data_IF_212726256051
#
_entry.id   IF_212726256051
#
_cell.length_a   1.000
_cell.length_b   1.000
_cell.length_c   1.000
_cell.angle_alpha   90.00
_cell.angle_beta   90.00
_cell.angle_gamma   90.00
#
_symmetry.space_group_name_H-M   'P 1'
#
loop_
_entity.id
_entity.type
_entity.pdbx_description
1 polymer ?
#
# COMPACT_ATOMS: atom_id res chain seq x y z
N UNK A 1 -25.15 21.28 -11.27
CA UNK A 1 -24.30 22.99 -11.37
C UNK A 1 -22.84 22.65 -12.00
N UNK A 2 -22.82 22.52 -13.25
CA UNK A 2 -21.85 21.74 -14.32
C UNK A 2 -21.02 22.96 -13.81
N UNK A 3 -19.25 22.74 -13.72
CA UNK A 3 -18.12 23.61 -13.59
C UNK A 3 -16.95 22.72 -13.78
N UNK A 4 -16.76 22.31 -15.68
CA UNK A 4 -15.65 21.63 -15.99
C UNK A 4 -14.89 23.24 -16.51
N UNK A 5 -14.10 23.94 -15.49
CA UNK A 5 -12.98 25.05 -16.24
C UNK A 5 -11.76 24.08 -17.01
N UNK A 6 -11.70 24.12 -18.53
CA UNK A 6 -10.38 23.57 -19.06
C UNK A 6 -9.16 23.89 -18.16
N UNK A 7 -8.59 22.97 -18.19
CA UNK A 7 -7.04 23.26 -17.95
C UNK A 7 -6.42 22.53 -18.81
N UNK A 8 -5.62 22.55 -19.35
CA UNK A 8 -4.74 21.51 -20.47
C UNK A 8 -3.82 21.12 -19.97
N UNK A 9 -4.08 19.47 -19.71
CA UNK A 9 -3.31 18.50 -19.41
C UNK A 9 -1.77 18.66 -19.95
N UNK A 10 -0.79 18.58 -19.53
CA UNK A 10 0.87 18.56 -20.23
C UNK A 10 1.21 17.14 -19.57
N UNK A 11 1.82 16.41 -20.22
CA UNK A 11 2.29 15.34 -19.87
C UNK A 11 3.68 15.57 -20.48
N UNK A 12 4.61 15.25 -19.79
CA UNK A 12 5.71 14.92 -20.25
C UNK A 12 6.22 13.67 -20.95
N UNK A 13 6.86 13.98 -21.88
CA UNK A 13 7.52 13.16 -22.75
C UNK A 13 7.73 11.63 -22.17
N UNK A 14 8.80 11.64 -20.95
CA UNK A 14 9.14 10.48 -20.20
C UNK A 14 7.86 9.84 -19.63
N UNK A 15 6.65 10.19 -19.55
CA UNK A 15 5.91 9.89 -18.48
C UNK A 15 4.83 8.81 -19.68
N UNK A 16 4.90 10.05 -20.67
CA UNK A 16 4.34 9.67 -21.92
C UNK A 16 4.98 8.06 -22.62
N UNK A 17 6.14 8.09 -22.60
CA UNK A 17 7.19 7.30 -22.91
C UNK A 17 7.00 5.94 -21.87
N UNK A 18 6.85 5.89 -20.33
CA UNK A 18 6.68 5.17 -19.30
C UNK A 18 5.34 4.35 -19.84
N UNK A 19 3.85 5.27 -19.84
CA UNK A 19 2.97 5.13 -20.24
C UNK A 19 2.78 3.93 -21.43
N UNK A 20 3.51 4.78 -22.78
CA UNK A 20 3.59 3.71 -23.71
C UNK A 20 4.41 2.49 -23.84
N UNK A 21 5.02 2.66 -22.96
CA UNK A 21 5.83 0.79 -22.80
C UNK A 21 5.27 0.30 -21.85
N UNK A 22 4.61 0.72 -20.66
CA UNK A 22 3.38 -0.21 -20.21
C UNK A 22 2.33 -0.68 -20.69
N UNK A 23 1.43 0.36 -21.63
CA UNK A 23 0.64 -0.17 -22.63
C UNK A 23 1.08 -0.86 -23.70
N UNK A 24 2.38 -0.88 -24.13
CA UNK A 24 2.97 -1.67 -24.94
C UNK A 24 3.31 -2.82 -24.19
N UNK A 25 3.80 -3.19 -23.10
CA UNK A 25 3.81 -4.74 -22.32
C UNK A 25 2.32 -5.23 -22.03
N UNK A 26 1.29 -4.38 -22.11
CA UNK A 26 -0.19 -4.89 -21.12
C UNK A 26 -0.48 -5.54 -22.48
N UNK A 27 -0.31 -4.60 -23.76
CA UNK A 27 -0.57 -5.40 -25.12
C UNK A 27 0.09 -6.48 -25.54
N UNK A 28 1.42 -6.76 -25.40
CA UNK A 28 2.23 -7.89 -25.93
C UNK A 28 1.87 -9.01 -24.91
N UNK A 29 1.40 -8.84 -23.23
CA UNK A 29 0.80 -9.89 -22.65
C UNK A 29 -0.94 -10.01 -23.29
N UNK A 30 -1.70 -9.36 -23.63
CA UNK A 30 -2.98 -9.83 -24.20
C UNK A 30 -2.59 -10.02 -25.59
N UNK A 31 -1.77 -9.56 -26.72
CA UNK A 31 -2.20 -10.46 -27.75
C UNK A 31 -1.03 -11.49 -27.93
N UNK A 32 -0.44 -12.05 -27.08
CA UNK A 32 -0.41 -13.37 -26.66
C UNK A 32 -2.04 -14.71 -26.41
N UNK A 33 -2.85 -13.74 -25.97
CA UNK A 33 -3.93 -15.16 -25.69
C UNK A 33 -4.83 -14.75 -26.65
N UNK A 34 -5.09 -13.72 -27.71
CA UNK A 34 -6.31 -14.22 -28.71
C UNK A 34 -6.60 -14.79 -29.91
N UNK A 35 -5.48 -15.81 -30.53
CA UNK A 35 -5.44 -16.21 -31.64
C UNK A 35 -5.19 -18.01 -30.98
N UNK A 36 -5.96 -18.32 -30.11
CA UNK A 36 -5.82 -19.41 -29.77
C UNK A 36 -6.80 -20.80 -30.73
N UNK A 37 -7.47 -20.37 -32.00
CA UNK A 37 -8.22 -21.52 -32.59
C UNK A 37 -7.62 -21.12 -34.31
N UNK A 38 -5.59 -20.42 -34.63
CA UNK A 38 -5.30 -20.63 -35.74
C UNK A 38 -3.63 -20.24 -36.23
N UNK A 39 -2.96 -21.10 -34.59
CA UNK A 39 -1.39 -20.75 -34.88
C UNK A 39 -1.66 -22.40 -34.45
N UNK A 40 -1.22 -23.17 -35.29
CA UNK A 40 -0.65 -24.86 -35.04
C UNK A 40 -0.60 -24.55 -36.66
N UNK A 41 0.27 -25.39 -37.70
CA UNK A 41 0.30 -26.23 -38.67
C UNK A 41 0.28 -27.67 -37.67
N UNK A 42 -0.19 -28.67 -38.66
CA UNK A 42 -0.83 -29.96 -38.01
C UNK A 42 1.43 -30.64 -37.99
N UNK A 43 1.37 -31.18 -36.89
CA UNK A 43 2.19 -31.50 -36.53
C UNK A 43 2.04 -32.92 -36.77
N UNK A 44 2.54 -33.62 -37.82
CA UNK A 44 2.54 -34.64 -38.14
C UNK A 44 2.67 -35.73 -36.57
N UNK A 45 2.11 -36.10 -36.03
CA UNK A 45 2.05 -37.22 -34.61
C UNK A 45 2.64 -38.53 -35.05
N UNK A 46 3.84 -38.75 -34.85
CA UNK A 46 4.96 -39.20 -35.59
C UNK A 46 4.70 -40.44 -34.08
N UNK A 47 3.87 -41.64 -34.18
CA UNK A 47 3.60 -42.21 -32.89
C UNK A 47 5.02 -42.85 -31.94
N UNK A 48 4.54 -41.89 -30.27
CA UNK A 48 5.85 -42.73 -29.30
C UNK A 48 6.28 -44.41 -29.90
N UNK A 49 7.84 -44.26 -30.27
CA UNK A 49 8.13 -45.61 -29.59
C UNK A 49 7.85 -46.49 -28.81
N UNK A 50 7.50 -47.77 -28.68
CA UNK A 50 7.15 -48.32 -28.09
C UNK A 50 8.01 -48.87 -27.34
N UNK A 51 8.73 -48.17 -25.60
CA UNK A 51 9.34 -47.69 -24.54
C UNK A 51 9.67 -49.88 -24.25
N UNK A 52 10.95 -49.17 -24.38
CA UNK A 52 11.51 -50.53 -23.95
C UNK A 52 10.92 -50.96 -22.22
N UNK A 53 10.89 -51.96 -22.13
CA UNK A 53 10.49 -52.48 -20.49
C UNK A 53 11.40 -52.06 -20.06
N UNK A 54 11.37 -51.55 -18.55
CA UNK A 54 12.32 -50.76 -17.61
C UNK A 54 12.95 -52.08 -17.04
N UNK A 55 14.11 -52.26 -16.53
CA UNK A 55 14.52 -52.95 -15.90
C UNK A 55 14.22 -53.30 -14.30
N UNK A 56 13.97 -54.32 -13.89
CA UNK A 56 13.29 -54.40 -12.47
C UNK A 56 14.24 -53.66 -11.56
N UNK A 57 13.28 -52.83 -10.54
CA UNK A 57 14.79 -52.17 -9.49
C UNK A 57 15.11 -52.91 -8.80
N UNK A 58 16.67 -52.33 -8.99
CA UNK A 58 17.24 -52.64 -8.13
C UNK A 58 16.78 -53.07 -6.36
N UNK A 59 17.51 -53.81 -5.42
CA UNK A 59 17.02 -53.97 -3.99
C UNK A 59 17.77 -52.78 -3.48
N UNK A 60 16.79 -52.18 -2.71
CA UNK A 60 18.09 -50.48 -1.98
C UNK A 60 18.94 -51.14 -0.61
N UNK A 61 20.20 -50.58 -1.39
CA UNK A 61 20.78 -51.39 0.07
C UNK A 61 20.88 -50.76 1.44
N UNK A 62 20.90 -51.15 2.65
CA UNK A 62 20.27 -50.91 3.36
C UNK A 62 21.30 -49.82 4.55
N UNK A 63 20.20 -48.53 4.68
CA UNK A 63 20.94 -47.25 5.31
C UNK A 63 22.34 -47.51 6.04
N UNK A 64 23.28 -46.76 6.16
CA UNK A 64 24.34 -46.90 6.97
C UNK A 64 23.94 -46.24 8.38
N UNK A 65 24.66 -46.87 9.49
CA UNK A 65 24.29 -46.98 10.81
C UNK A 65 24.67 -44.98 10.69
N UNK A 66 23.69 -44.47 12.17
CA UNK A 66 23.85 -43.09 12.22
C UNK A 66 25.11 -42.71 12.99
N UNK A 67 25.59 -42.05 13.11
CA UNK A 67 26.47 -41.38 13.57
C UNK A 67 26.69 -41.13 15.10
N UNK A 68 27.17 -41.47 15.98
CA UNK A 68 27.04 -41.32 17.88
C UNK A 68 27.63 -39.55 17.91
N UNK A 69 26.35 -38.89 18.32
CA UNK A 69 26.21 -37.50 18.78
C UNK A 69 27.19 -37.55 19.81
N UNK A 70 28.19 -36.33 19.76
CA UNK A 70 28.55 -35.73 21.19
C UNK A 70 27.30 -35.43 22.19
N UNK A 71 27.72 -35.62 23.58
CA UNK A 71 26.72 -34.77 24.50
C UNK A 71 26.51 -33.41 24.70
N UNK A 72 24.94 -33.34 24.41
CA UNK A 72 24.53 -31.85 24.42
C UNK A 72 24.78 -31.04 25.47
N UNK A 73 25.97 -29.43 25.17
CA UNK A 73 26.03 -28.77 26.10
C UNK A 73 24.61 -28.54 27.12
N UNK A 74 24.55 -28.10 28.19
CA UNK A 74 24.12 -27.75 28.78
C UNK A 74 23.01 -26.20 28.55
N UNK A 75 21.93 -25.81 28.27
CA UNK A 75 21.32 -25.18 28.00
C UNK A 75 21.37 -23.60 28.72
N UNK A 76 22.49 -22.71 27.97
CA UNK A 76 22.37 -21.31 28.64
C UNK A 76 21.52 -20.89 28.95
N UNK A 77 21.27 -20.04 30.66
CA UNK A 77 19.76 -19.25 30.97
C UNK A 77 19.59 -18.40 30.13
N UNK A 78 18.47 -18.31 29.67
CA UNK A 78 17.92 -17.39 28.95
C UNK A 78 18.23 -15.87 29.19
N UNK A 79 18.50 -15.06 28.34
CA UNK A 79 19.07 -13.34 28.98
C UNK A 79 17.68 -12.55 29.03
N UNK A 80 18.08 -11.69 30.42
CA UNK A 80 16.85 -11.23 30.87
C UNK A 80 16.06 -10.31 29.99
N UNK A 81 15.06 -10.20 30.15
CA UNK A 81 14.21 -9.24 29.47
C UNK A 81 14.85 -7.69 29.14
N UNK A 82 15.06 -7.09 28.14
CA UNK A 82 15.56 -5.73 28.15
C UNK A 82 14.79 -5.33 28.43
N UNK A 83 14.95 -4.06 28.93
CA UNK A 83 14.25 -2.84 29.80
C UNK A 83 13.81 -2.46 28.49
N UNK A 84 12.61 -1.97 27.91
CA UNK A 84 11.96 -0.83 26.88
C UNK A 84 12.94 0.53 27.28
N UNK A 85 13.45 1.09 25.83
CA UNK A 85 14.24 2.33 25.80
C UNK A 85 13.41 3.59 26.73
N UNK A 86 14.01 4.51 27.39
CA UNK A 86 13.04 5.44 27.69
C UNK A 86 12.90 6.09 26.25
N UNK A 87 11.40 6.92 26.13
CA UNK A 87 11.11 7.80 24.25
C UNK A 87 12.34 8.28 24.66
N UNK A 88 12.65 8.48 23.05
CA UNK A 88 13.16 9.69 22.59
C UNK A 88 12.62 11.22 22.87
N UNK A 89 13.29 12.10 23.37
CA UNK A 89 12.54 13.59 23.81
C UNK A 89 13.08 14.10 22.82
N UNK A 90 12.08 14.64 21.89
CA UNK A 90 12.28 15.80 20.23
C UNK A 90 12.33 16.87 20.85
N UNK A 91 12.01 17.56 22.24
CA UNK A 91 12.62 18.73 22.46
C UNK A 91 11.49 19.45 22.56
N UNK A 92 10.42 19.28 21.69
CA UNK A 92 9.02 19.88 22.02
C UNK A 92 8.09 19.50 22.45
N UNK A 93 7.67 20.14 23.48
CA UNK A 93 5.97 20.12 23.87
C UNK A 93 4.96 19.68 23.20
N UNK A 94 3.88 18.30 23.45
CA UNK A 94 3.01 17.11 22.85
C UNK A 94 3.63 16.88 21.67
N UNK A 95 4.56 16.85 20.98
CA UNK A 95 5.05 15.91 19.79
C UNK A 95 6.02 14.47 20.12
N UNK A 96 5.23 13.49 19.56
CA UNK A 96 5.37 12.26 20.07
C UNK A 96 6.56 11.73 18.65
N UNK A 97 7.72 11.32 19.17
CA UNK A 97 8.82 11.04 18.36
C UNK A 97 8.46 9.29 18.32
N UNK A 98 8.89 8.96 16.66
CA UNK A 98 8.61 7.39 17.02
C UNK A 98 9.63 6.79 15.83
N UNK A 99 10.21 6.24 16.65
CA UNK A 99 11.78 5.56 15.96
C UNK A 99 11.37 3.76 16.07
N UNK A 100 10.38 3.41 16.48
CA UNK A 100 10.32 1.99 16.48
C UNK A 100 8.52 1.70 15.91
N UNK A 101 8.36 0.51 15.12
CA UNK A 101 6.57 0.01 15.19
C UNK A 101 6.08 -0.11 16.19
N UNK A 102 6.89 -0.31 17.30
CA UNK A 102 5.96 -0.07 18.78
C UNK A 102 5.30 1.17 19.09
N UNK A 103 6.27 1.78 18.65
CA UNK A 103 6.40 3.20 19.54
C UNK A 103 4.71 4.13 18.70
N UNK A 104 5.24 3.71 17.26
CA UNK A 104 4.13 3.91 15.86
C UNK A 104 2.71 3.41 16.29
N UNK A 105 2.46 2.11 16.98
CA UNK A 105 1.58 1.92 17.08
C UNK A 105 1.17 2.53 18.56
N UNK A 106 1.91 2.46 19.53
CA UNK A 106 1.56 3.40 20.72
C UNK A 106 0.86 4.55 20.11
N UNK A 107 1.77 5.74 19.82
CA UNK A 107 1.34 6.95 19.38
C UNK A 107 0.24 6.88 18.66
N UNK A 108 0.09 6.17 17.51
CA UNK A 108 -1.39 5.97 16.67
C UNK A 108 -2.78 5.64 17.68
N UNK A 109 -2.26 4.98 18.72
CA UNK A 109 -3.57 4.67 19.81
C UNK A 109 -3.85 5.47 20.36
N UNK A 110 -2.77 6.15 21.26
CA UNK A 110 -2.61 7.50 21.69
C UNK A 110 -3.53 8.75 20.88
N UNK A 111 -3.10 8.64 19.69
CA UNK A 111 -3.47 9.88 18.78
C UNK A 111 -5.42 9.85 19.06
N UNK A 112 -5.49 8.74 18.74
CA UNK A 112 -7.00 8.07 18.53
C UNK A 112 -7.62 8.63 19.96
N UNK A 113 -7.17 7.87 21.09
CA UNK A 113 -7.65 8.64 22.52
C UNK A 113 -7.83 9.71 22.72
N UNK A 114 -7.59 10.57 22.09
CA UNK A 114 -7.86 12.40 22.42
C UNK A 114 -6.80 12.34 23.79
N UNK A 115 -5.56 12.01 23.99
CA UNK A 115 -4.62 11.83 25.47
C UNK A 115 -3.30 13.22 24.88
N UNK A 116 -4.08 14.27 24.07
CA UNK A 116 -3.23 15.71 24.00
C UNK A 116 -2.35 15.47 22.54
N UNK A 117 -1.55 14.65 22.50
CA UNK A 117 -0.79 14.06 21.32
C UNK A 117 -1.34 14.61 20.06
N UNK A 118 -1.58 15.75 19.21
CA UNK A 118 -1.89 15.99 17.88
C UNK A 118 -1.04 15.76 16.89
N UNK A 119 0.29 15.51 17.18
CA UNK A 119 1.25 15.25 16.01
C UNK A 119 2.52 14.56 16.63
N UNK A 120 2.73 13.91 15.42
CA UNK A 120 3.54 12.41 15.77
C UNK A 120 4.61 12.79 14.51
N UNK A 121 6.40 12.94 14.90
CA UNK A 121 7.21 12.47 13.94
C UNK A 121 7.79 11.13 14.17
N UNK A 122 7.56 10.86 12.63
CA UNK A 122 8.95 9.47 12.43
C UNK A 122 10.48 10.14 12.12
N UNK A 123 11.16 9.60 12.51
CA UNK A 123 12.44 10.25 12.79
C UNK A 123 13.37 9.29 12.25
N UNK A 124 12.55 7.83 12.00
CA UNK A 124 13.67 6.67 11.46
C UNK A 124 12.62 5.99 10.19
N UNK A 125 13.48 5.43 8.60
CA UNK A 125 12.42 4.67 8.05
C UNK A 125 12.01 3.27 8.90
N UNK A 126 10.71 3.08 8.87
CA UNK A 126 10.45 1.72 9.66
C UNK A 126 10.03 0.43 8.49
N UNK A 127 9.81 -0.30 8.77
CA UNK A 127 9.55 -1.88 8.08
C UNK A 127 8.18 -2.20 8.90
N UNK A 128 6.72 -2.04 8.90
CA UNK A 128 6.00 -2.99 9.20
C UNK A 128 6.36 -4.61 9.02
N UNK A 129 5.78 -5.39 10.64
CA UNK A 129 6.15 -7.01 10.41
C UNK A 129 4.73 -7.76 9.42
N UNK A 130 4.11 -6.39 8.58
CA UNK A 130 3.29 -7.29 8.42
C UNK A 130 1.72 -6.78 8.53
N UNK A 131 1.17 -6.32 9.93
CA UNK A 131 0.33 -5.93 10.75
C UNK A 131 -0.13 -4.14 10.22
N UNK A 132 -1.41 -4.01 9.86
CA UNK A 132 -1.36 -2.60 9.55
C UNK A 132 -1.50 -1.41 11.23
N UNK A 133 -0.73 -0.22 10.96
CA UNK A 133 -0.98 0.69 11.63
C UNK A 133 -2.39 1.14 12.21
N UNK A 134 -3.27 0.61 13.03
CA UNK A 134 -4.72 1.06 13.16
C UNK A 134 -5.11 1.82 13.91
N UNK A 135 -4.76 2.95 13.32
CA UNK A 135 -5.59 4.42 14.25
C UNK A 135 -7.25 5.01 14.76
N UNK A 136 -7.67 4.55 15.50
CA UNK A 136 -9.23 3.99 16.04
C UNK A 136 -9.62 5.76 17.10
N UNK A 137 -10.40 6.63 15.89
CA UNK A 137 -10.41 7.81 16.43
C UNK A 137 -11.30 7.49 18.20
N UNK A 138 -11.77 7.66 19.22
CA UNK A 138 -12.70 8.33 19.83
C UNK A 138 -13.82 9.38 19.31
N UNK A 139 -15.45 9.06 19.53
CA UNK A 139 -16.55 9.27 18.79
C UNK A 139 -16.92 10.05 19.04
N UNK A 140 -16.22 11.65 20.15
CA UNK A 140 -16.85 12.59 20.87
C UNK A 140 -16.35 13.85 19.89
N UNK A 141 -15.32 13.71 19.59
CA UNK A 141 -14.06 14.91 19.59
C UNK A 141 -13.58 15.16 17.93
N UNK A 142 -13.76 16.41 17.67
CA UNK A 142 -13.02 16.91 16.60
C UNK A 142 -11.77 17.19 16.42
N UNK A 143 -11.15 16.02 16.01
CA UNK A 143 -10.09 15.53 16.28
C UNK A 143 -9.22 15.85 15.07
N UNK A 144 -8.08 16.56 14.66
CA UNK A 144 -6.71 16.57 14.27
C UNK A 144 -5.19 16.53 14.29
N UNK A 145 -5.05 15.02 13.51
CA UNK A 145 -4.13 14.53 13.71
C UNK A 145 -2.81 14.53 12.82
N UNK A 146 -2.08 15.12 13.04
CA UNK A 146 -0.90 14.95 11.75
C UNK A 146 0.31 14.17 12.10
N UNK A 147 0.95 13.84 10.73
CA UNK A 147 1.97 12.73 11.00
C UNK A 147 3.06 13.06 10.39
N UNK A 148 4.10 13.21 10.53
CA UNK A 148 5.08 13.80 9.91
C UNK A 148 6.53 12.95 9.73
N UNK A 149 7.23 12.78 8.41
CA UNK A 149 8.64 11.84 8.17
C UNK A 149 9.48 12.94 8.41
N UNK A 150 10.58 12.78 9.71
CA UNK A 150 11.59 13.69 9.93
C UNK A 150 13.03 12.89 10.08
N UNK A 151 13.64 12.19 8.84
CA UNK A 151 14.25 11.27 8.94
C UNK A 151 15.58 11.48 8.81
N UNK A 152 16.16 11.52 10.50
CA UNK A 152 17.69 12.24 11.28
C UNK A 152 18.66 11.32 10.18
N UNK A 153 19.14 10.73 9.55
CA UNK A 153 20.17 10.08 8.84
C UNK A 153 19.69 10.78 7.69
N UNK A 154 18.90 11.07 6.69
CA UNK A 154 18.71 11.45 5.43
C UNK A 154 19.96 12.91 5.08
N UNK A 155 19.96 12.91 3.86
CA UNK A 155 20.78 14.24 3.36
C UNK A 155 19.41 15.10 3.83
N UNK A 156 19.14 15.79 4.48
CA UNK A 156 18.25 17.47 4.14
C UNK A 156 16.86 17.03 3.90
N UNK A 157 16.72 15.90 2.72
CA UNK A 157 15.30 16.18 2.00
C UNK A 157 15.30 14.57 1.57
N UNK A 158 15.81 13.54 2.19
CA UNK A 158 15.33 12.38 2.06
C UNK A 158 14.11 11.84 2.68
N UNK A 159 12.97 11.57 2.54
CA UNK A 159 11.65 11.32 3.37
C UNK A 159 11.80 10.14 4.51
N UNK A 160 11.46 9.93 5.06
CA UNK A 160 10.78 8.72 6.16
C UNK A 160 10.30 7.58 4.92
N UNK A 161 10.88 6.31 5.06
CA UNK A 161 10.25 5.23 4.68
C UNK A 161 9.04 4.38 5.34
N UNK A 162 8.15 4.10 5.05
CA UNK A 162 7.34 3.08 5.92
C UNK A 162 7.02 2.37 4.34
N UNK A 163 7.30 0.71 4.82
CA UNK A 163 7.18 -0.39 4.35
C UNK A 163 6.17 -0.93 4.90
N UNK A 164 4.74 -1.31 4.16
CA UNK A 164 4.20 -2.67 4.64
C UNK A 164 4.90 -4.06 4.81
N UNK A 165 5.89 -4.22 3.70
CA UNK A 165 6.27 -5.34 3.48
C UNK A 165 5.49 -6.25 2.50
N UNK A 166 4.78 -5.82 2.11
CA UNK A 166 3.80 -6.69 1.00
C UNK A 166 2.68 -8.03 1.89
N UNK A 167 2.38 -7.21 3.45
CA UNK A 167 1.34 -7.84 3.43
C UNK A 167 0.19 -7.55 4.05
N UNK A 168 0.01 -6.18 4.31
CA UNK A 168 -1.31 -5.14 4.64
C UNK A 168 -1.24 -3.61 3.88
N UNK A 169 -2.14 -3.02 4.55
CA UNK A 169 -2.24 -1.40 4.69
C UNK A 169 -1.23 -1.10 5.63
N UNK A 170 -0.62 -0.13 5.22
CA UNK A 170 0.13 1.04 6.27
C UNK A 170 -0.53 1.57 7.37
N UNK A 171 -2.05 2.11 6.86
CA UNK A 171 -2.38 3.17 7.43
C UNK A 171 -4.14 2.60 7.14
N UNK A 172 -5.14 1.85 8.13
CA UNK A 172 -6.28 1.64 8.24
C UNK A 172 -6.89 2.74 9.26
N UNK A 173 -7.69 3.35 8.94
CA UNK A 173 -8.36 4.25 9.63
C UNK A 173 -9.93 4.07 9.30
N UNK A 174 -10.43 3.36 10.68
CA UNK A 174 -11.97 2.88 10.36
C UNK A 174 -12.30 2.75 11.80
N UNK A 175 -13.39 3.94 11.71
CA UNK A 175 -14.58 4.46 12.85
C UNK A 175 -15.55 4.68 12.68
N UNK A 176 -16.45 3.81 13.17
CA UNK A 176 -17.62 4.23 13.05
C UNK A 176 -18.37 5.61 13.51
N UNK A 177 -17.19 5.87 14.11
CA UNK A 177 -17.98 7.10 14.89
C UNK A 177 -17.16 8.41 13.97
N UNK A 178 -16.53 8.15 13.06
CA UNK A 178 -15.74 9.71 12.34
C UNK A 178 -16.95 10.22 11.81
N UNK A 179 -16.57 11.61 11.49
CA UNK A 179 -17.47 12.28 10.20
C UNK A 179 -16.40 13.05 9.79
N UNK A 180 -17.33 14.09 9.03
CA UNK A 180 -16.07 14.93 7.79
C UNK A 180 -15.70 16.34 9.00
N UNK A 181 -15.56 15.77 9.95
CA UNK A 181 -14.92 17.23 10.78
C UNK A 181 -13.69 16.62 11.42
N UNK A 182 -12.94 15.29 11.49
CA UNK A 182 -12.13 14.76 11.56
C UNK A 182 -11.00 14.92 10.46
N UNK A 183 -9.74 14.98 10.71
CA UNK A 183 -8.96 15.56 9.76
C UNK A 183 -7.45 14.72 10.06
N UNK A 184 -7.08 13.99 9.13
CA UNK A 184 -6.04 13.26 9.15
C UNK A 184 -4.94 13.80 8.10
N UNK A 185 -3.88 14.49 8.93
CA UNK A 185 -2.62 14.79 8.02
C UNK A 185 -1.14 14.02 7.94
N UNK A 186 -1.24 13.58 6.97
CA UNK A 186 0.32 13.12 6.51
C UNK A 186 1.17 13.41 5.72
N UNK A 187 2.49 13.77 6.00
CA UNK A 187 3.45 14.74 5.45
C UNK A 187 4.88 13.97 5.67
N UNK A 188 5.89 14.61 4.31
CA UNK A 188 7.19 14.25 4.21
C UNK A 188 7.43 12.04 4.51
N UNK A 189 6.50 11.31 4.02
CA UNK A 189 7.03 10.09 4.04
C UNK A 189 7.08 9.54 2.71
N UNK A 190 7.98 8.71 2.52
CA UNK A 190 7.43 7.29 1.22
C UNK A 190 6.92 6.31 1.91
N UNK A 191 5.96 5.94 1.66
CA UNK A 191 4.86 4.78 1.62
C UNK A 191 4.61 3.91 0.37
N UNK A 192 5.33 2.69 1.26
CA UNK A 192 5.34 1.27 0.41
C UNK A 192 4.63 0.33 0.52
N UNK A 193 4.19 -0.38 -0.27
CA UNK A 193 3.26 -1.62 -0.20
C UNK A 193 3.25 -2.75 -1.26
N UNK A 194 4.63 -3.57 -1.09
CA UNK A 194 4.38 -4.24 -2.36
C UNK A 194 3.23 -5.15 -2.74
N UNK A 195 2.61 -5.37 -1.81
CA UNK A 195 1.08 -6.03 -2.27
C UNK A 195 0.35 -5.72 -1.18
N UNK A 196 -0.82 -5.51 -0.82
CA UNK A 196 -2.36 -5.82 0.06
C UNK A 196 -3.02 -6.71 -0.81
N UNK A 197 -3.62 -7.60 0.08
CA UNK A 197 -4.93 -8.36 -0.49
C UNK A 197 -6.07 -8.23 0.05
N UNK A 198 -7.20 -8.37 -0.77
CA UNK A 198 -8.37 -8.13 -0.41
C UNK A 198 -8.93 -6.82 0.08
N UNK A 199 -7.97 -6.11 -0.27
CA UNK A 199 -8.85 -4.46 0.31
C UNK A 199 -8.54 -4.05 -0.92
N UNK A 200 -9.28 -2.24 -0.68
CA UNK A 200 -8.73 -1.00 -0.88
C UNK A 200 -7.45 -0.35 -0.05
N UNK A 201 -7.11 0.37 -1.15
CA UNK A 201 -6.00 1.05 0.11
C UNK A 201 -5.00 0.46 -0.15
N UNK A 202 -3.67 0.33 -0.58
CA UNK A 202 -2.53 -0.01 -0.29
C UNK A 202 -1.78 0.68 1.00
N UNK A 203 -1.13 1.85 0.49
CA UNK A 203 -0.94 2.52 1.67
C UNK A 203 -1.68 3.03 2.59
N UNK A 204 -3.04 3.90 2.10
CA UNK A 204 -3.79 4.12 2.91
C UNK A 204 -5.22 3.76 2.77
N UNK A 205 -5.86 2.96 3.46
CA UNK A 205 -7.41 3.15 3.79
C UNK A 205 -8.32 3.76 4.88
N UNK A 206 -9.22 4.92 4.11
CA UNK A 206 -9.86 5.84 4.76
C UNK A 206 -11.15 4.80 4.76
N UNK A 207 -11.58 4.30 5.54
CA UNK A 207 -13.42 3.32 5.66
C UNK A 207 -14.34 4.51 5.78
N UNK A 208 -14.15 5.39 6.34
CA UNK A 208 -15.14 6.67 6.63
C UNK A 208 -15.25 7.38 6.19
N UNK A 209 -15.55 8.79 6.41
CA UNK A 209 -16.25 9.91 5.77
C UNK A 209 -15.25 10.67 6.83
N UNK A 210 -13.69 11.02 6.46
CA UNK A 210 -12.94 11.77 7.15
C UNK A 210 -12.03 12.40 6.01
N UNK A 211 -11.63 13.69 6.06
CA UNK A 211 -10.37 14.55 5.66
C UNK A 211 -9.28 13.51 5.84
N UNK A 212 -8.70 13.42 4.56
CA UNK A 212 -7.16 13.11 4.49
C UNK A 212 -6.28 14.12 3.37
N UNK A 213 -5.83 14.64 4.40
CA UNK A 213 -4.92 15.92 3.80
C UNK A 213 -3.15 15.01 3.61
N UNK A 214 -2.70 15.28 2.52
CA UNK A 214 -1.30 14.01 2.12
C UNK A 214 -0.34 15.31 1.66
N UNK A 215 0.42 15.82 2.04
CA UNK A 215 1.60 16.65 1.79
C UNK A 215 3.43 16.07 1.73
N UNK A 216 3.68 16.12 0.39
CA UNK A 216 5.01 16.50 0.23
C UNK A 216 5.40 14.97 0.26
N UNK A 217 4.66 13.62 0.07
CA UNK A 217 4.87 12.38 0.09
C UNK A 217 4.89 11.48 -1.12
N UNK A 218 5.77 9.94 -1.19
CA UNK A 218 5.93 9.37 -2.19
C UNK A 218 4.92 8.27 -1.96
N UNK A 219 4.09 8.39 -2.64
CA UNK A 219 3.82 6.83 -2.86
C UNK A 219 4.17 6.14 -3.98
N UNK A 220 5.02 4.96 -3.89
CA UNK A 220 5.87 3.80 -4.82
C UNK A 220 5.18 2.44 -4.21
N UNK A 221 5.36 2.02 -5.48
CA UNK A 221 4.76 0.53 -5.57
C UNK A 221 4.24 -0.49 -4.63
N UNK A 222 2.98 0.41 -4.58
CA UNK A 222 2.11 -0.08 -3.71
C UNK A 222 0.85 -0.85 -4.53
N UNK A 223 0.63 -2.03 -4.38
CA UNK A 223 0.10 -2.84 -4.84
C UNK A 223 -1.27 -3.36 -4.03
N UNK A 224 -2.39 -3.33 -4.91
CA UNK A 224 -3.66 -3.74 -4.27
C UNK A 224 -4.03 -5.25 -5.44
N UNK A 225 -4.17 -6.39 -4.49
CA UNK A 225 -4.91 -7.27 -5.04
C UNK A 225 -6.15 -7.91 -4.31
N UNK A 226 -7.48 -7.88 -5.17
CA UNK A 226 -8.83 -8.29 -4.50
C UNK A 226 -8.73 -9.58 -5.30
N UNK A 227 -9.66 -10.56 -4.50
CA UNK A 227 -10.41 -11.64 -4.83
C UNK A 227 -11.81 -11.21 -4.92
N UNK A 228 -12.32 -10.30 -4.55
CA UNK A 228 -13.80 -9.31 -3.81
C UNK A 228 -14.15 -8.75 -5.13
N UNK A 229 -15.23 -7.88 -4.55
CA UNK A 229 -16.21 -7.10 -5.24
C UNK A 229 -15.54 -5.89 -5.67
N UNK A 230 -14.81 -5.34 -4.83
CA UNK A 230 -13.95 -4.28 -4.94
C UNK A 230 -12.13 -4.29 -4.57
N UNK A 231 -11.32 -3.68 -5.94
CA UNK A 231 -10.03 -3.91 -5.46
C UNK A 231 -10.17 -2.17 -6.11
N UNK A 232 -9.44 -1.14 -5.52
CA UNK A 232 -8.74 0.01 -5.79
C UNK A 232 -7.72 0.60 -4.96
N UNK A 233 -7.31 1.75 -5.87
CA UNK A 233 -6.62 2.61 -4.67
C UNK A 233 -5.15 1.91 -4.05
N UNK A 234 -4.56 0.98 -4.74
CA UNK A 234 -3.30 0.81 -4.48
C UNK A 234 -2.49 1.34 -3.70
N UNK A 235 -2.22 2.96 -4.05
CA UNK A 235 -1.87 3.84 -2.86
C UNK A 235 -2.85 4.19 -1.66
N UNK A 236 -3.74 4.92 -2.16
CA UNK A 236 -5.03 5.31 -0.99
C UNK A 236 -6.39 4.97 -1.65
N UNK A 237 -6.78 4.56 -0.63
CA UNK A 237 -8.47 4.20 -0.94
C UNK A 237 -9.48 4.38 0.28
N UNK A 238 -10.49 5.62 -0.31
CA UNK A 238 -10.98 5.89 0.51
C UNK A 238 -12.97 5.43 0.04
N UNK A 239 -13.32 4.85 1.00
CA UNK A 239 -14.41 4.37 1.22
C UNK A 239 -15.55 4.97 1.98
N UNK A 240 -16.88 5.32 1.80
CA UNK A 240 -17.91 5.83 2.11
C UNK A 240 -17.61 8.18 2.29
N UNK A 241 -16.71 8.61 1.10
CA UNK A 241 -17.34 9.82 0.92
C UNK A 241 -16.15 10.40 1.81
N UNK A 242 -14.90 9.75 2.09
CA UNK A 242 -14.21 10.38 2.35
C UNK A 242 -13.69 11.78 1.41
N UNK A 243 -12.93 12.54 1.88
CA UNK A 243 -12.07 13.75 1.13
C UNK A 243 -10.82 13.48 1.25
N UNK A 244 -10.06 13.63 -0.17
CA UNK A 244 -8.66 13.62 -0.47
C UNK A 244 -7.85 14.51 -0.29
N UNK A 245 -7.25 15.29 -0.46
CA UNK A 245 -6.38 16.52 -0.79
C UNK A 245 -4.44 15.84 -0.73
N UNK A 246 -4.30 16.29 -2.17
CA UNK A 246 -3.00 16.25 -2.63
C UNK A 246 -2.34 17.31 -2.74
N UNK A 247 -0.74 17.52 -1.78
CA UNK A 247 0.02 18.76 -2.58
C UNK A 247 1.31 17.84 -2.43
N UNK A 248 1.70 18.46 -3.56
CA UNK A 248 3.74 18.31 -4.02
C UNK A 248 3.82 16.80 -3.69
N UNK A 249 2.88 15.65 -3.80
CA UNK A 249 2.60 13.95 -3.47
C UNK A 249 3.31 13.62 -4.96
N UNK A 250 3.97 12.57 -4.79
CA UNK A 250 4.08 11.53 -5.98
C UNK A 250 3.50 10.63 -5.84
N UNK A 251 3.38 9.52 -6.63
CA UNK A 251 2.93 7.97 -7.51
C UNK A 251 3.36 7.53 -8.39
N UNK A 252 3.89 6.29 -7.71
CA UNK A 252 4.81 5.65 -9.06
C UNK A 252 4.69 4.26 -8.75
N UNK A 253 4.58 3.51 -10.17
CA UNK A 253 4.38 2.01 -9.99
C UNK A 253 3.12 1.14 -8.92
N UNK A 254 2.39 1.69 -9.09
CA UNK A 254 1.16 1.69 -7.90
C UNK A 254 -0.22 0.89 -8.81
N UNK A 255 -0.50 -0.14 -8.62
CA UNK A 255 -0.87 -1.32 -9.49
C UNK A 255 -2.13 -2.18 -8.31
N UNK A 256 -3.46 -1.97 -9.21
CA UNK A 256 -4.87 -2.42 -8.92
C UNK A 256 -5.21 -3.76 -9.67
N UNK A 257 -4.82 -5.21 -9.02
CA UNK A 257 -5.13 -6.41 -9.55
C UNK A 257 -6.62 -6.83 -9.04
N UNK A 258 -7.43 -6.98 -10.06
CA UNK A 258 -8.61 -7.74 -9.88
C UNK A 258 -8.90 -9.10 -10.15
N UNK A 259 -8.39 -10.41 -9.12
CA UNK A 259 -8.33 -11.67 -9.74
C UNK A 259 -10.26 -12.13 -9.94
N UNK A 260 -10.11 -12.20 -11.73
CA UNK A 260 -11.55 -12.54 -11.45
C UNK A 260 -11.97 -14.19 -11.52
N UNK A 261 -13.09 -13.69 -10.38
CA UNK A 261 -13.84 -14.80 -10.40
C UNK A 261 -15.09 -14.46 -10.50
N UNK A 262 -15.49 -13.33 -9.82
CA UNK A 262 -16.29 -12.82 -9.82
C UNK A 262 -16.55 -11.66 -11.57
N UNK A 263 -17.89 -11.97 -12.36
CA UNK A 263 -17.85 -10.71 -13.16
C UNK A 263 -18.08 -9.32 -12.90
N UNK A 264 -18.27 -9.32 -11.52
CA UNK A 264 -18.87 -7.79 -10.93
C UNK A 264 -17.25 -7.43 -10.31
N UNK A 265 -16.48 -7.64 -10.22
CA UNK A 265 -15.03 -6.94 -9.90
C UNK A 265 -14.91 -6.07 -10.47
N UNK A 266 -14.69 -4.92 -9.49
CA UNK A 266 -14.76 -3.65 -10.00
C UNK A 266 -13.21 -3.33 -9.51
N UNK A 267 -12.45 -3.06 -10.44
CA UNK A 267 -10.96 -2.73 -10.56
C UNK A 267 -11.14 -1.15 -10.32
N UNK A 268 -10.69 -0.43 -9.99
CA UNK A 268 -10.88 1.16 -10.23
C UNK A 268 -9.25 1.72 -9.72
N UNK A 269 -8.95 3.20 -10.48
CA UNK A 269 -8.24 3.67 -9.52
C UNK A 269 -6.83 3.16 -9.05
N UNK A 270 -5.73 3.43 -10.16
CA UNK A 270 -4.74 2.31 -9.84
C UNK A 270 -4.01 2.72 -8.76
N UNK A 271 -3.78 4.45 -8.88
CA UNK A 271 -3.16 5.03 -7.49
C UNK A 271 -3.84 5.51 -6.13
N UNK A 272 -4.92 6.15 -6.95
CA UNK A 272 -5.90 6.64 -5.79
C UNK A 272 -7.45 6.03 -6.66
N UNK A 273 -8.21 5.64 -5.18
CA UNK A 273 -9.23 5.35 -5.32
C UNK A 273 -10.42 5.93 -4.19
N UNK A 274 -11.56 6.55 -4.69
CA UNK A 274 -12.77 7.12 -3.60
C UNK A 274 -13.70 6.94 -4.33
N UNK A 275 -14.64 6.23 -3.27
CA UNK A 275 -16.25 5.99 -3.60
C UNK A 275 -16.72 6.97 -2.50
N UNK A 276 -18.51 6.78 -2.75
CA UNK A 276 -18.85 7.61 -1.93
C UNK A 276 -20.44 6.80 -2.09
N UNK A 277 -20.58 6.04 -0.56
CA UNK A 277 -22.23 5.26 -0.73
C UNK A 277 -23.19 6.59 -1.05
N UNK A 278 -23.97 6.26 -1.96
CA UNK A 278 -25.26 7.12 -2.15
C UNK A 278 -26.12 7.42 -0.83
N UNK A 279 -25.64 9.08 -1.18
CA UNK A 279 -26.33 10.12 -0.26
C UNK A 279 -25.55 10.71 1.37
N UNK A 280 -23.88 10.73 0.92
CA UNK A 280 -22.88 11.54 1.76
C UNK A 280 -22.18 12.70 0.45
N UNK A 281 -21.69 13.57 0.96
CA UNK A 281 -21.04 14.52 0.41
C UNK A 281 -20.45 13.50 -0.61
N UNK A 282 -20.02 14.35 -1.90
CA UNK A 282 -19.41 14.09 -3.43
C UNK A 282 -17.69 13.67 -2.87
N UNK A 283 -17.61 12.54 -2.85
CA UNK A 283 -16.00 12.27 -3.05
C UNK A 283 -15.19 13.46 -3.61
N UNK A 284 -14.42 13.85 -2.90
CA UNK A 284 -13.24 15.13 -3.35
C UNK A 284 -12.37 14.40 -3.30
N UNK A 285 -11.64 14.60 -5.12
CA UNK A 285 -10.15 14.03 -4.58
C UNK A 285 -9.65 15.53 -5.49
N UNK A 286 -8.71 16.62 -4.52
CA UNK A 286 -8.23 17.56 -5.06
C UNK A 286 -6.74 17.57 -5.00
N UNK A 287 -6.04 17.23 -5.98
CA UNK A 287 -4.65 17.56 -6.49
C UNK A 287 -4.40 18.84 -6.64
N UNK A 288 -3.56 19.60 -6.19
CA UNK A 288 -3.07 21.32 -5.93
C UNK A 288 -1.72 20.98 -6.77
N UNK A 289 -1.47 22.43 -8.13
CA UNK A 289 -0.30 21.64 -8.72
C UNK A 289 0.57 22.27 -7.74
N UNK A 290 1.42 21.43 -7.58
CA UNK A 290 2.90 21.73 -7.14
C UNK A 290 3.51 23.22 -7.03
N UNK A 291 4.06 23.80 -5.70
CA UNK A 291 4.68 25.01 -5.82
C UNK A 291 5.79 25.24 -6.81
N UNK A 292 6.46 24.25 -7.56
CA UNK A 292 7.51 24.28 -8.00
C UNK A 292 7.06 24.24 -9.73
N UNK A 293 8.08 24.43 -10.83
CA UNK A 293 7.72 24.40 -12.30
C UNK A 293 7.96 22.99 -12.98
N UNK A 294 8.17 21.99 -11.54
CA UNK A 294 8.78 20.64 -12.57
C UNK A 294 7.66 19.25 -12.39
N UNK A 295 6.91 19.09 -11.78
CA UNK A 295 6.24 18.20 -11.27
C UNK A 295 4.83 17.54 -12.11
N UNK A 296 4.59 16.52 -12.44
CA UNK A 296 3.57 15.89 -13.51
C UNK A 296 2.22 15.33 -12.57
N UNK A 297 1.55 15.71 -12.74
CA UNK A 297 0.10 14.63 -12.02
C UNK A 297 -0.29 13.80 -12.90
N UNK A 298 -0.53 12.87 -12.85
CA UNK A 298 -1.49 11.91 -13.52
C UNK A 298 -2.52 11.52 -12.72
N UNK A 299 -3.93 12.26 -12.77
CA UNK A 299 -4.82 11.82 -11.83
C UNK A 299 -5.23 11.29 -13.09
N UNK A 300 -5.84 9.89 -12.59
CA UNK A 300 -7.54 9.27 -13.43
C UNK A 300 -8.32 8.86 -12.02
N UNK A 301 -8.63 9.71 -12.18
CA UNK A 301 -10.04 9.61 -11.64
C UNK A 301 -11.31 8.97 -12.21
N UNK A 302 -11.35 7.74 -11.47
CA UNK A 302 -13.05 6.61 -12.64
C UNK A 302 -13.65 6.78 -11.75
N UNK A 303 -14.49 7.73 -11.59
CA UNK A 303 -15.98 7.93 -11.15
C UNK A 303 -16.81 6.84 -11.99
N UNK A 304 -16.81 5.38 -10.99
CA UNK A 304 -18.63 4.81 -11.57
C UNK A 304 -19.88 5.29 -11.07
N UNK A 305 -20.42 6.04 -11.75
CA UNK A 305 -22.31 6.32 -11.13
C UNK A 305 -22.71 4.91 -11.89
N UNK A 306 -23.62 4.25 -11.22
CA UNK A 306 -24.43 3.29 -11.28
C UNK A 306 -25.81 3.72 -10.38
#
# INVERSE_FOLDING_TARGET
>A
MRLFSGKKMYIRRTALVNLLASVVHARLLMQGCEDLSSCHPPLSYEAPNPLLPLPPPQPASPPPSPPSFPPVPSPVPPPPPLRPSPPVDCGYFDTLCVSSLAELRHAAEAAGQNAGASEFYLIESLRLDGRPVDIHFAADLSLQISMWGQCTGARGNELCELDAAGRSTIFSIDSSALNHNHQLTIGRMRLVNAMAVDRVGGAILLAQSIQLVVRTCEFIDNWVESSGELAGGAAVGATKGGQVEFHDSLFMSNVVLANKSSVDALAGGGAVWVSSSSGHHPALVKALPPSGPETTFVLQIVGTNF
#
